data_IF_049107991605
#
_entry.id   IF_049107991605
#
_cell.length_a   1.000
_cell.length_b   1.000
_cell.length_c   1.000
_cell.angle_alpha   90.00
_cell.angle_beta   90.00
_cell.angle_gamma   90.00
#
_symmetry.space_group_name_H-M   'P 1'
#
loop_
_entity.id
_entity.type
_entity.pdbx_description
1 polymer ?
#
# COMPACT_ATOMS: atom_id res chain seq x y z
N UNK A 1 28.11 18.12 -23.52
CA UNK A 1 27.49 16.89 -22.88
C UNK A 1 27.94 16.79 -21.13
N UNK A 2 26.98 17.08 -20.78
CA UNK A 2 26.50 16.59 -19.37
C UNK A 2 25.42 17.20 -18.66
N UNK A 3 24.33 16.99 -19.65
CA UNK A 3 23.07 17.42 -18.91
C UNK A 3 21.84 15.80 -18.96
N UNK A 4 21.97 15.08 -18.05
CA UNK A 4 21.11 14.08 -18.51
C UNK A 4 21.19 13.08 -17.18
N UNK A 5 21.88 13.55 -16.07
CA UNK A 5 22.27 12.85 -14.89
C UNK A 5 21.86 13.02 -13.44
N UNK A 6 21.49 14.85 -14.11
CA UNK A 6 20.36 15.36 -12.57
C UNK A 6 19.20 14.94 -12.72
N UNK A 7 18.55 14.85 -13.84
CA UNK A 7 16.64 14.50 -13.44
C UNK A 7 16.62 12.99 -13.30
N UNK A 8 17.32 11.91 -12.96
CA UNK A 8 17.24 10.60 -12.99
C UNK A 8 17.99 10.51 -11.66
N UNK A 9 18.95 11.38 -11.00
CA UNK A 9 19.17 11.22 -9.85
C UNK A 9 17.81 11.74 -8.73
N UNK A 10 17.40 12.92 -9.04
CA UNK A 10 16.41 13.47 -8.54
C UNK A 10 15.33 12.27 -8.49
N UNK A 11 15.21 11.60 -8.93
CA UNK A 11 13.64 10.57 -8.94
C UNK A 11 14.47 9.16 -8.35
N UNK A 12 15.35 9.15 -7.88
CA UNK A 12 16.33 8.09 -7.25
C UNK A 12 15.72 7.54 -5.93
N UNK A 13 14.61 6.56 -5.58
CA UNK A 13 14.20 6.27 -4.07
C UNK A 13 14.56 6.35 -3.04
N UNK A 14 16.43 6.27 -3.41
CA UNK A 14 17.19 6.96 -1.72
C UNK A 14 17.08 8.13 -1.31
N UNK A 15 16.68 9.16 -3.03
CA UNK A 15 17.17 10.50 -2.74
C UNK A 15 16.02 11.22 -2.59
N UNK A 16 15.11 10.31 -3.11
CA UNK A 16 13.34 10.63 -2.11
C UNK A 16 13.35 10.53 -0.81
N UNK A 17 13.41 9.92 -0.29
CA UNK A 17 14.08 9.03 1.08
C UNK A 17 14.69 10.10 1.83
N UNK A 18 15.92 10.41 1.34
CA UNK A 18 16.39 11.89 2.35
C UNK A 18 16.27 12.62 2.10
N UNK A 19 15.69 13.32 1.30
CA UNK A 19 14.83 14.61 1.37
C UNK A 19 13.94 14.61 1.64
N UNK A 20 12.98 13.69 1.89
CA UNK A 20 11.70 13.26 2.73
C UNK A 20 12.19 13.30 4.07
N UNK A 21 13.46 12.59 4.92
CA UNK A 21 13.50 12.52 5.96
C UNK A 21 13.66 14.07 6.64
N UNK A 22 14.23 14.98 5.67
CA UNK A 22 14.66 16.15 6.05
C UNK A 22 13.72 16.95 6.10
N UNK A 23 12.66 16.51 5.21
CA UNK A 23 11.25 17.80 5.23
C UNK A 23 10.25 17.36 6.08
N UNK A 24 9.79 15.72 6.51
CA UNK A 24 9.30 15.39 7.35
C UNK A 24 8.43 16.44 8.75
N UNK A 25 7.78 16.77 9.44
CA UNK A 25 7.81 17.10 10.54
C UNK A 25 7.94 16.76 11.68
N UNK A 26 7.34 15.25 11.59
CA UNK A 26 8.15 13.73 12.01
C UNK A 26 8.07 12.58 11.60
N UNK A 27 8.76 12.10 11.42
CA UNK A 27 9.51 10.63 10.93
C UNK A 27 8.08 9.53 11.98
N UNK A 28 7.57 10.07 12.64
CA UNK A 28 6.42 9.49 13.52
C UNK A 28 5.19 9.33 12.79
N UNK A 29 4.95 10.16 11.72
CA UNK A 29 3.77 10.74 11.44
C UNK A 29 2.88 9.48 10.80
N UNK A 30 1.45 9.36 11.11
CA UNK A 30 1.11 8.08 10.59
C UNK A 30 1.04 6.75 11.22
N UNK A 31 2.01 6.78 12.47
CA UNK A 31 2.17 5.40 12.48
C UNK A 31 1.53 5.21 14.10
N UNK A 32 0.64 6.33 14.55
CA UNK A 32 -0.17 6.20 15.41
C UNK A 32 -1.83 5.37 15.05
N UNK A 33 -2.31 6.07 13.49
CA UNK A 33 -3.29 5.60 12.64
C UNK A 33 -2.96 4.34 12.68
N UNK A 34 -1.87 3.58 12.01
CA UNK A 34 -1.25 2.19 11.52
C UNK A 34 -1.60 1.53 12.85
N UNK A 35 -1.24 1.63 13.84
CA UNK A 35 -1.19 1.53 15.39
C UNK A 35 -2.71 1.02 15.56
N UNK A 36 -3.53 1.92 15.05
CA UNK A 36 -4.77 1.73 15.25
C UNK A 36 -5.69 0.98 14.42
N UNK A 37 -5.23 0.95 13.23
CA UNK A 37 -5.56 0.30 12.01
C UNK A 37 -5.74 -0.93 12.34
N UNK A 38 -4.21 -1.55 12.68
CA UNK A 38 -3.76 -3.29 12.80
C UNK A 38 -4.26 -3.51 14.02
N UNK A 39 -5.04 -2.74 15.29
CA UNK A 39 -5.84 -3.21 16.48
C UNK A 39 -7.01 -3.39 15.52
N UNK A 40 -8.20 -2.83 14.50
CA UNK A 40 -9.13 -3.27 14.08
C UNK A 40 -9.17 -3.92 13.16
N UNK A 41 -7.97 -4.22 12.69
CA UNK A 41 -7.41 -5.29 11.55
C UNK A 41 -7.78 -6.88 12.59
N UNK A 42 -7.06 -7.16 13.63
CA UNK A 42 -7.29 -7.95 14.20
C UNK A 42 -8.98 -8.42 15.08
N UNK A 43 -9.41 -7.17 14.93
CA UNK A 43 -10.84 -7.60 15.43
C UNK A 43 -11.47 -7.84 14.41
N UNK A 44 -11.09 -7.75 13.08
CA UNK A 44 -12.12 -8.04 11.25
C UNK A 44 -13.21 -6.89 11.56
N UNK A 45 -12.18 -5.55 12.03
CA UNK A 45 -13.58 -4.34 11.74
C UNK A 45 -12.88 -3.86 10.52
N UNK A 46 -13.04 -4.36 9.05
CA UNK A 46 -11.72 -4.35 7.99
C UNK A 46 -12.05 -2.29 7.35
N UNK A 47 -13.27 -2.12 7.52
CA UNK A 47 -13.77 -0.85 6.86
C UNK A 47 -13.21 0.37 8.18
N UNK A 48 -13.56 0.26 9.17
CA UNK A 48 -12.53 1.06 10.01
C UNK A 48 -10.71 1.02 10.51
N UNK A 49 -10.54 -0.37 9.86
CA UNK A 49 -9.09 -0.46 9.71
C UNK A 49 -8.82 0.44 8.33
N UNK A 50 -9.21 -0.09 7.07
CA UNK A 50 -9.42 0.88 6.15
C UNK A 50 -9.17 2.37 6.06
N UNK A 51 -9.89 2.64 7.03
CA UNK A 51 -10.21 4.06 7.29
C UNK A 51 -9.14 4.56 7.82
N UNK A 52 -8.44 4.20 8.77
CA UNK A 52 -7.41 4.59 9.56
C UNK A 52 -5.71 4.31 8.42
N UNK A 53 -5.90 3.21 8.40
CA UNK A 53 -4.51 2.88 7.05
C UNK A 53 -4.86 3.91 5.80
N UNK A 54 -5.95 4.60 5.09
CA UNK A 54 -5.77 5.68 4.62
C UNK A 54 -5.81 6.96 5.23
N UNK A 55 -5.65 7.11 6.62
CA UNK A 55 -5.02 8.00 6.88
C UNK A 55 -3.70 8.09 7.13
N UNK A 56 -2.82 7.10 7.46
CA UNK A 56 -1.77 6.69 7.69
C UNK A 56 -0.66 7.15 6.05
N UNK A 57 -1.65 6.71 5.38
CA UNK A 57 -1.18 6.74 3.56
C UNK A 57 -1.11 8.31 3.57
N UNK A 58 -2.25 9.02 3.66
CA UNK A 58 -2.50 10.40 3.78
C UNK A 58 -1.26 11.24 4.32
N UNK A 59 -1.10 10.91 5.65
CA UNK A 59 0.79 11.49 6.30
C UNK A 59 1.31 11.75 5.94
N UNK A 60 1.31 10.00 5.95
CA UNK A 60 3.08 9.44 5.02
C UNK A 60 2.46 8.72 4.16
N UNK A 61 3.32 9.03 2.69
CA UNK A 61 2.52 8.35 1.06
C UNK A 61 3.92 7.46 1.20
N UNK A 62 4.62 7.66 1.96
CA UNK A 62 6.62 6.50 1.54
C UNK A 62 6.39 5.78 2.35
N UNK A 63 5.97 5.53 3.31
CA UNK A 63 5.93 4.42 4.38
C UNK A 63 4.94 3.21 3.32
N UNK A 64 5.92 2.37 2.58
CA UNK A 64 4.91 1.30 1.61
C UNK A 64 4.18 0.21 2.77
N UNK A 65 4.41 0.14 3.97
CA UNK A 65 4.04 -0.86 4.82
C UNK A 65 2.32 -0.07 5.33
N UNK A 66 1.89 0.95 5.26
CA UNK A 66 0.40 1.87 5.62
C UNK A 66 -0.29 1.16 3.85
N UNK A 67 0.45 1.30 3.12
CA UNK A 67 -0.18 0.32 1.74
C UNK A 67 -0.55 -0.69 1.52
N UNK A 68 0.51 -1.40 2.13
CA UNK A 68 -0.23 -3.14 2.32
C UNK A 68 -0.80 -3.43 3.05
N UNK A 69 -0.64 -2.70 4.35
CA UNK A 69 -1.90 -2.74 5.09
C UNK A 69 -3.27 -2.44 4.72
N UNK A 70 -3.76 -1.31 4.24
CA UNK A 70 -5.16 -0.91 3.29
C UNK A 70 -5.21 -1.83 2.19
N UNK A 71 -4.25 -2.38 1.65
CA UNK A 71 -4.04 -3.44 0.46
C UNK A 71 -5.09 -4.75 1.27
N UNK A 72 -4.24 -4.91 2.56
CA UNK A 72 -5.04 -6.43 2.99
C UNK A 72 -6.30 -6.16 3.33
N UNK A 73 -6.63 -4.83 3.84
CA UNK A 73 -8.17 -4.70 4.20
C UNK A 73 -9.00 -4.86 3.12
N UNK A 74 -8.66 -4.10 2.19
CA UNK A 74 -9.33 -4.12 0.70
C UNK A 74 -9.78 -5.34 0.42
N UNK A 75 -8.19 -6.05 0.01
CA UNK A 75 -8.70 -7.55 -0.12
C UNK A 75 -9.61 -8.68 1.19
N UNK A 76 -9.74 -8.07 1.98
CA UNK A 76 -10.99 -8.68 3.02
C UNK A 76 -12.15 -8.41 2.71
N UNK A 77 -12.22 -7.14 2.31
CA UNK A 77 -13.68 -6.48 1.95
C UNK A 77 -13.89 -7.14 0.46
N UNK A 78 -13.49 -7.79 -0.30
CA UNK A 78 -13.32 -8.24 -1.49
C UNK A 78 -12.99 -6.72 -2.49
N UNK A 79 -12.80 -5.75 -2.21
CA UNK A 79 -12.15 -5.02 -3.32
C UNK A 79 -11.16 -5.06 -3.97
N UNK A 80 -11.37 -5.91 -4.87
CA UNK A 80 -9.92 -6.22 -5.25
C UNK A 80 -9.15 -5.71 -6.09
N UNK A 81 -9.56 -5.11 -6.76
CA UNK A 81 -9.36 -3.85 -8.06
C UNK A 81 -8.45 -2.69 -7.25
N UNK A 82 -9.08 -2.26 -5.93
CA UNK A 82 -8.47 -1.41 -4.85
C UNK A 82 -7.51 -2.00 -4.41
N UNK A 83 -7.30 -3.08 -3.70
CA UNK A 83 -6.16 -3.82 -2.91
C UNK A 83 -5.28 -4.01 -3.60
N UNK A 84 -5.48 -4.64 -5.18
CA UNK A 84 -4.45 -4.62 -6.46
C UNK A 84 -3.22 -3.08 -6.85
N UNK A 85 -4.51 -1.88 -6.43
CA UNK A 85 -3.88 -0.53 -7.08
C UNK A 85 -2.63 -0.13 -5.90
N UNK A 86 -3.34 -0.38 -4.27
CA UNK A 86 -2.36 0.04 -3.45
C UNK A 86 -1.00 -0.89 -3.03
N UNK A 87 -1.36 -2.17 -3.29
CA UNK A 87 -0.08 -3.47 -3.20
C UNK A 87 1.52 -3.45 -4.32
N UNK A 88 0.59 -2.40 -5.31
CA UNK A 88 1.18 -2.28 -6.49
C UNK A 88 2.08 -1.04 -6.30
N UNK A 89 1.52 0.17 -6.09
CA UNK A 89 2.17 1.06 -5.14
C UNK A 89 3.23 0.73 -4.07
N UNK A 90 2.65 -0.06 -3.13
CA UNK A 90 3.85 -0.68 -2.39
C UNK A 90 4.93 -1.14 -2.86
N UNK A 91 4.99 -1.93 -3.64
CA UNK A 91 6.05 -3.07 -4.67
C UNK A 91 6.28 -1.84 -5.27
N UNK A 92 6.21 -0.68 -6.15
CA UNK A 92 6.73 0.02 -6.75
C UNK A 92 8.07 1.19 -5.90
N UNK A 93 7.68 0.96 -4.63
CA UNK A 93 8.98 1.56 -3.28
C UNK A 93 9.38 0.07 -2.72
N UNK A 94 8.86 -0.77 -2.75
CA UNK A 94 10.16 -1.88 -1.91
C UNK A 94 9.79 -3.05 -3.10
N UNK A 95 9.92 -3.51 -4.23
CA UNK A 95 10.26 -4.46 -5.05
C UNK A 95 9.98 -5.79 -4.90
N UNK A 96 11.11 -6.16 -3.35
CA UNK A 96 11.23 -7.29 -3.10
C UNK A 96 10.65 -7.45 -1.95
N UNK A 97 10.44 -6.90 -0.89
CA UNK A 97 8.84 -7.07 0.33
C UNK A 97 8.32 -8.19 0.33
N UNK A 98 8.65 -9.20 1.09
CA UNK A 98 8.32 -10.30 0.95
C UNK A 98 6.83 -10.46 1.32
N UNK A 99 6.13 -9.89 1.99
CA UNK A 99 4.78 -9.36 2.88
C UNK A 99 4.10 -9.00 1.42
N UNK A 100 4.28 -7.81 1.03
CA UNK A 100 3.43 -7.14 -0.32
C UNK A 100 3.27 -8.25 -1.05
N UNK A 101 4.51 -8.69 -1.64
CA UNK A 101 4.54 -9.80 -2.63
C UNK A 101 3.08 -11.11 -3.02
N UNK A 102 3.37 -11.30 -1.38
CA UNK A 102 2.64 -12.25 -0.59
C UNK A 102 1.06 -11.84 -0.78
N UNK A 103 0.23 -10.70 -0.29
CA UNK A 103 -0.75 -10.04 -0.59
C UNK A 103 -1.01 -9.67 -1.91
N UNK A 104 -0.53 -9.22 -3.24
CA UNK A 104 -0.28 -9.35 -4.08
C UNK A 104 -0.86 -10.68 -4.39
N UNK A 105 -0.04 -11.98 -4.59
CA UNK A 105 -0.61 -13.40 -4.83
C UNK A 105 -1.82 -13.47 -4.49
N UNK A 106 -2.26 -13.31 -3.54
CA UNK A 106 -3.91 -13.66 -2.62
C UNK A 106 -4.82 -12.70 -3.43
N UNK A 107 -4.47 -11.49 -3.38
CA UNK A 107 -5.33 -10.81 -4.40
C UNK A 107 -5.58 -11.12 -5.77
N UNK A 108 -4.21 -11.53 -6.55
CA UNK A 108 -4.51 -12.04 -8.10
C UNK A 108 -5.20 -13.38 -8.10
N UNK A 109 -4.81 -14.05 -6.69
CA UNK A 109 -5.58 -15.56 -7.00
C UNK A 109 -7.19 -15.11 -6.95
N UNK A 110 -7.81 -14.37 -5.81
CA UNK A 110 -9.37 -13.71 -5.17
C UNK A 110 -9.51 -13.41 -6.87
N UNK A 111 -9.33 -12.30 -7.40
CA UNK A 111 -9.40 -12.31 -8.76
C UNK A 111 -9.94 -13.45 -10.51
N UNK A 112 -8.49 -14.07 -10.24
CA UNK A 112 -9.06 -15.12 -11.10
C UNK A 112 -10.40 -16.15 -10.46
N UNK A 113 -10.51 -16.39 -8.84
CA UNK A 113 -11.59 -17.01 -8.86
C UNK A 113 -13.04 -16.54 -9.03
N UNK A 114 -12.70 -15.06 -8.96
CA UNK A 114 -14.14 -14.45 -9.37
C UNK A 114 -14.29 -14.07 -10.87
N UNK A 115 -13.63 -14.21 -11.62
CA UNK A 115 -13.61 -14.54 -13.39
C UNK A 115 -14.81 -15.83 -13.93
N UNK A 116 -14.98 -15.76 -14.45
CA UNK A 116 -16.63 -15.66 -15.39
C UNK A 116 -17.39 -16.42 -14.59
N UNK A 117 -17.71 -16.78 -13.30
CA UNK A 117 -18.40 -17.30 -12.60
C UNK A 117 -19.81 -16.27 -12.16
N UNK A 118 -19.91 -15.47 -12.60
CA UNK A 118 -21.17 -14.83 -12.26
C UNK A 118 -21.36 -14.18 -13.39
N UNK A 119 -21.71 -14.47 -14.92
CA UNK A 119 -22.36 -14.27 -15.92
C UNK A 119 -23.15 -15.41 -16.64
N UNK A 120 -23.43 -16.56 -15.21
CA UNK A 120 -24.38 -17.69 -15.68
C UNK A 120 -25.08 -17.58 -14.67
N UNK A 121 -26.75 -17.15 -14.17
CA UNK A 121 -27.20 -17.50 -13.57
C UNK A 121 -28.86 -17.25 -14.30
N UNK A 122 -29.97 -18.01 -14.21
CA UNK A 122 -30.70 -18.39 -15.77
C UNK A 122 -31.63 -17.49 -16.26
#
# INVERSE_FOLDING_TARGET
>A
MKHHNEEAELHSPKLSEELEDQLRPSRYLGYDRDHLGVALLRREMFEAAASQFKRAVYLNPYESAFKQHLAWCLYKMNRLSEALTEIETALQQKPEDPDSLTVRKRILRAQKEEGPRRKESP
#
